data_IF_731296081405
#
_entry.id   IF_731296081405
#
_cell.length_a   1.000
_cell.length_b   1.000
_cell.length_c   1.000
_cell.angle_alpha   90.00
_cell.angle_beta   90.00
_cell.angle_gamma   90.00
#
_symmetry.space_group_name_H-M   'P 1'
#
loop_
_entity.id
_entity.type
_entity.pdbx_description
1 polymer ?
#
# COMPACT_ATOMS: atom_id res chain seq x y z
N UNK A 1 23.47 47.10 -4.13
CA UNK A 1 24.08 45.72 -3.92
C UNK A 1 23.33 44.51 -4.66
N UNK A 2 23.79 43.83 -5.92
CA UNK A 2 22.97 43.12 -6.61
C UNK A 2 23.08 41.47 -5.67
N UNK A 3 21.91 41.25 -6.01
CA UNK A 3 21.90 40.03 -5.23
C UNK A 3 23.15 38.76 -5.98
N UNK A 4 23.80 37.87 -4.89
CA UNK A 4 24.79 37.03 -6.17
C UNK A 4 23.72 35.72 -5.66
N UNK A 5 24.00 34.92 -6.91
CA UNK A 5 24.01 33.63 -7.41
C UNK A 5 23.96 32.34 -6.57
N UNK A 6 24.44 32.66 -5.24
CA UNK A 6 24.28 32.24 -4.31
C UNK A 6 23.06 32.16 -3.88
N UNK A 7 22.91 33.45 -3.51
CA UNK A 7 21.29 33.91 -2.52
C UNK A 7 20.19 33.62 -3.45
N UNK A 8 20.35 33.60 -4.61
CA UNK A 8 19.20 33.16 -5.76
C UNK A 8 19.04 31.43 -5.82
N UNK A 9 20.21 30.64 -5.90
CA UNK A 9 20.29 29.52 -5.10
C UNK A 9 18.89 29.03 -3.97
N UNK A 10 19.58 29.83 -2.90
CA UNK A 10 19.20 29.80 -1.27
C UNK A 10 17.63 29.46 -1.27
N UNK A 11 16.97 30.77 -2.29
CA UNK A 11 15.83 31.37 -2.41
C UNK A 11 14.79 29.72 -2.92
N UNK A 12 15.70 29.78 -4.53
CA UNK A 12 14.96 28.71 -4.95
C UNK A 12 15.16 27.08 -4.28
N UNK A 13 16.13 26.83 -3.38
CA UNK A 13 15.71 25.76 -2.23
C UNK A 13 14.88 25.76 -1.44
N UNK A 14 14.72 26.96 -1.10
CA UNK A 14 13.34 27.23 0.28
C UNK A 14 12.23 27.11 -0.69
N UNK A 15 11.85 27.83 -1.72
CA UNK A 15 10.69 27.46 -2.52
C UNK A 15 10.32 25.90 -2.94
N UNK A 16 11.34 25.09 -2.83
CA UNK A 16 11.37 23.92 -3.56
C UNK A 16 11.13 23.02 -2.38
N UNK A 17 11.41 23.47 -0.78
CA UNK A 17 10.91 22.81 0.18
C UNK A 17 9.59 23.32 0.95
N UNK A 18 9.33 24.08 0.50
CA UNK A 18 8.20 24.32 1.05
C UNK A 18 6.49 23.82 -0.28
N UNK A 19 7.38 23.77 -1.92
CA UNK A 19 6.27 23.27 -2.82
C UNK A 19 6.55 21.43 -1.98
N UNK A 20 7.57 21.22 -1.90
CA UNK A 20 8.07 19.53 -1.46
C UNK A 20 7.06 19.48 -0.52
N UNK A 21 7.40 20.22 1.20
CA UNK A 21 6.08 20.07 2.12
C UNK A 21 4.60 19.72 1.46
N UNK A 22 4.23 20.79 1.13
CA UNK A 22 2.97 21.17 0.65
C UNK A 22 2.50 19.55 -0.49
N UNK A 23 3.17 19.32 -0.98
CA UNK A 23 3.13 17.66 -2.15
C UNK A 23 2.80 16.47 -0.84
N UNK A 24 4.38 16.56 -0.22
CA UNK A 24 4.06 15.70 1.01
C UNK A 24 2.68 15.66 1.66
N UNK A 25 2.21 16.73 2.12
CA UNK A 25 0.99 16.57 3.11
C UNK A 25 -0.60 16.36 2.27
N UNK A 26 -0.13 16.68 0.95
CA UNK A 26 -1.81 15.83 0.14
C UNK A 26 -1.45 14.80 0.20
N UNK A 27 -0.01 13.72 -0.13
CA UNK A 27 0.39 12.63 -0.17
C UNK A 27 -0.43 11.58 0.95
N UNK A 28 0.59 12.27 2.33
CA UNK A 28 -0.07 11.69 3.52
C UNK A 28 -1.56 11.99 4.23
N UNK A 29 -2.39 13.08 3.29
CA UNK A 29 -3.62 13.09 3.76
C UNK A 29 -4.28 11.47 2.45
N UNK A 30 -3.70 11.44 1.05
CA UNK A 30 -4.97 10.48 0.42
C UNK A 30 -4.47 8.90 0.97
N UNK A 31 -3.06 8.96 1.59
CA UNK A 31 -2.70 7.65 2.48
C UNK A 31 -3.79 7.42 3.81
N UNK A 32 -3.96 8.24 4.39
CA UNK A 32 -4.85 8.72 5.31
C UNK A 32 -6.10 8.12 5.39
N UNK A 33 -6.41 8.75 3.95
CA UNK A 33 -8.33 8.44 3.52
C UNK A 33 -8.17 7.25 2.83
N UNK A 34 -7.18 6.75 2.07
CA UNK A 34 -7.31 5.34 1.70
C UNK A 34 -7.54 4.46 2.73
N UNK A 35 -6.61 4.43 3.65
CA UNK A 35 -6.79 3.17 4.77
C UNK A 35 -8.01 3.36 5.91
N UNK A 36 -8.12 4.94 5.98
CA UNK A 36 -9.08 4.40 7.29
C UNK A 36 -10.84 4.45 6.33
N UNK A 37 -10.63 4.43 4.53
CA UNK A 37 -11.45 4.03 3.78
C UNK A 37 -12.05 2.60 4.33
N UNK A 38 -10.36 2.07 3.89
CA UNK A 38 -10.73 0.28 3.72
C UNK A 38 -11.22 -0.61 5.40
N UNK A 39 -10.64 0.63 6.14
CA UNK A 39 -10.82 0.18 8.01
C UNK A 39 -12.42 0.09 8.13
N UNK A 40 -13.09 0.98 7.81
CA UNK A 40 -13.95 1.56 7.69
C UNK A 40 -15.39 0.48 6.98
N UNK A 41 -15.02 0.17 5.43
CA UNK A 41 -15.44 -0.76 4.65
C UNK A 41 -15.21 -2.19 4.91
N UNK A 42 -14.08 -2.42 5.41
CA UNK A 42 -14.18 -3.77 6.11
C UNK A 42 -14.56 -3.94 7.37
N UNK A 43 -15.02 -3.44 8.03
CA UNK A 43 -15.23 -3.37 9.73
C UNK A 43 -13.46 -3.42 10.08
N UNK A 44 -12.87 -3.49 9.98
CA UNK A 44 -11.56 -3.99 10.81
C UNK A 44 -11.53 -3.38 11.95
N UNK A 45 -11.48 -3.72 13.38
CA UNK A 45 -11.33 -3.17 14.75
C UNK A 45 -9.78 -2.28 14.06
N UNK A 46 -10.20 -0.66 14.69
CA UNK A 46 -8.94 -0.42 14.46
C UNK A 46 -7.73 -0.52 15.93
N UNK A 47 -8.08 -1.21 16.93
CA UNK A 47 -7.21 -1.84 17.46
C UNK A 47 -6.24 -2.25 16.78
N UNK A 48 -6.26 -2.98 16.19
CA UNK A 48 -5.81 -4.27 15.09
C UNK A 48 -4.95 -3.24 13.90
N UNK A 49 -4.83 -2.10 13.79
CA UNK A 49 -4.31 -2.03 12.84
C UNK A 49 -3.20 -1.20 13.13
N UNK A 50 -2.30 -0.28 12.39
CA UNK A 50 -0.98 -0.39 12.62
C UNK A 50 -0.03 0.42 11.31
N UNK A 51 0.59 1.34 10.76
CA UNK A 51 1.36 1.61 10.37
C UNK A 51 3.07 1.28 10.41
N UNK A 52 3.45 1.58 9.21
CA UNK A 52 4.94 0.99 9.00
C UNK A 52 5.32 1.36 7.99
N UNK A 53 7.20 1.84 8.07
CA UNK A 53 8.35 1.86 6.87
C UNK A 53 7.99 0.64 6.33
N UNK A 54 7.81 0.66 5.23
CA UNK A 54 8.24 -0.64 4.35
C UNK A 54 9.84 -0.71 3.39
N UNK A 55 10.84 0.39 3.86
CA UNK A 55 11.97 0.88 3.30
C UNK A 55 12.86 -0.61 3.26
N UNK A 56 13.41 -1.30 2.48
CA UNK A 56 14.62 -1.77 2.34
C UNK A 56 15.37 -1.48 3.88
N UNK A 57 15.62 -2.67 4.64
CA UNK A 57 16.48 -2.63 6.27
C UNK A 57 15.65 -1.59 7.11
N UNK A 58 14.11 -1.50 6.65
CA UNK A 58 13.13 -0.51 7.98
C UNK A 58 13.26 -1.81 8.78
N UNK A 59 13.33 -1.87 10.20
CA UNK A 59 13.11 -2.78 11.15
C UNK A 59 12.25 -1.44 11.98
N UNK A 60 11.01 -1.39 11.06
CA UNK A 60 10.24 -0.01 12.00
C UNK A 60 8.78 -0.81 12.95
N UNK A 61 9.19 -0.39 13.79
CA UNK A 61 8.25 -0.46 14.81
C UNK A 61 6.60 0.05 14.50
N UNK A 62 5.67 -0.87 14.72
CA UNK A 62 4.65 -0.38 14.35
C UNK A 62 3.96 0.85 14.77
N UNK A 63 3.47 2.18 14.40
CA UNK A 63 3.04 3.02 14.48
C UNK A 63 1.53 3.60 14.28
N UNK A 64 0.78 4.61 15.34
CA UNK A 64 -0.84 4.52 15.01
C UNK A 64 -0.48 6.03 13.58
N UNK A 65 0.89 6.51 13.77
CA UNK A 65 0.62 7.56 12.53
C UNK A 65 1.59 7.05 11.91
N UNK A 66 0.39 7.83 10.31
CA UNK A 66 0.49 7.35 8.99
C UNK A 66 1.63 8.23 9.00
N UNK A 67 1.93 9.38 8.93
CA UNK A 67 2.94 10.25 8.49
C UNK A 67 4.47 9.97 9.46
N UNK A 68 4.31 8.91 10.40
CA UNK A 68 5.59 8.37 10.47
C UNK A 68 6.15 7.11 9.68
N UNK A 69 5.25 6.77 9.13
CA UNK A 69 5.22 5.41 8.47
C UNK A 69 5.57 5.50 6.83
N UNK A 70 4.91 7.07 6.42
CA UNK A 70 5.04 7.25 5.21
C UNK A 70 6.13 7.68 4.34
N UNK A 71 7.11 7.08 3.54
CA UNK A 71 8.25 7.93 2.79
C UNK A 71 8.14 7.80 1.39
N UNK A 72 9.35 8.54 0.89
CA UNK A 72 8.96 8.59 -0.62
C UNK A 72 10.22 7.82 -1.14
N UNK A 73 10.62 6.72 -1.92
CA UNK A 73 11.01 5.55 -2.65
C UNK A 73 11.97 6.36 -3.52
N UNK A 74 13.06 5.97 -3.55
CA UNK A 74 14.02 6.02 -4.75
C UNK A 74 13.44 6.13 -6.50
N UNK A 75 11.94 5.35 -6.34
CA UNK A 75 11.10 5.01 -7.38
C UNK A 75 10.47 6.01 -8.16
N UNK A 76 10.66 6.77 -7.04
CA UNK A 76 9.51 8.10 -6.80
C UNK A 76 8.28 8.10 -6.63
N UNK A 77 8.10 6.95 -5.90
CA UNK A 77 6.66 6.28 -5.11
C UNK A 77 6.57 7.00 -3.56
N UNK A 78 5.54 6.98 -3.50
CA UNK A 78 5.43 6.98 -1.61
C UNK A 78 5.25 5.53 -1.42
N UNK A 79 5.75 5.02 -0.39
CA UNK A 79 5.33 4.19 0.60
C UNK A 79 4.85 4.54 2.22
N UNK A 80 4.07 3.27 1.99
CA UNK A 80 3.46 3.35 3.40
C UNK A 80 3.20 1.96 3.43
N UNK A 81 3.48 0.81 4.57
CA UNK A 81 3.43 0.23 5.04
C UNK A 81 1.78 0.45 5.82
N UNK A 82 0.78 -0.78 6.01
CA UNK A 82 -0.48 -1.31 6.86
C UNK A 82 -0.63 -2.14 6.90
N UNK A 83 -0.27 -2.55 8.28
CA UNK A 83 -0.95 -3.60 9.17
C UNK A 83 -2.06 -3.66 9.64
N UNK A 84 -2.58 -4.87 9.31
CA UNK A 84 -3.72 -5.35 9.68
C UNK A 84 -3.63 -6.94 10.51
N UNK A 85 -3.93 -6.50 11.33
CA UNK A 85 -3.71 -8.05 12.69
C UNK A 85 -5.29 -8.30 12.77
N UNK A 86 -4.87 -9.86 12.71
CA UNK A 86 -6.24 -11.16 12.76
C UNK A 86 -5.60 -11.31 14.20
N UNK A 87 -7.55 -11.51 15.11
CA UNK A 87 -7.14 -12.38 16.55
C UNK A 87 -8.27 -13.50 16.19
N UNK A 88 -7.66 -14.33 16.06
CA UNK A 88 -8.93 -15.92 16.12
C UNK A 88 -8.13 -16.39 17.84
N UNK A 89 -9.74 -17.22 18.38
CA UNK A 89 -9.38 -17.68 19.68
C UNK A 89 -8.12 -18.38 19.78
N UNK A 90 -7.73 -19.59 18.72
CA UNK A 90 -6.35 -19.79 18.93
C UNK A 90 -5.03 -19.47 18.23
N UNK A 91 -5.09 -18.01 17.96
CA UNK A 91 -3.82 -17.41 17.79
C UNK A 91 -4.11 -16.14 17.56
N UNK A 92 -3.33 -15.82 16.78
CA UNK A 92 -2.77 -13.64 16.08
C UNK A 92 -1.97 -14.49 15.28
N UNK A 93 -2.39 -13.93 14.17
CA UNK A 93 -1.84 -13.55 12.96
C UNK A 93 -1.86 -11.77 11.81
N UNK A 94 -0.64 -11.28 11.46
CA UNK A 94 -0.90 -9.75 10.53
C UNK A 94 -0.42 -9.91 9.10
N UNK A 95 -0.77 -9.32 8.94
CA UNK A 95 -0.41 -8.90 7.39
C UNK A 95 -0.01 -7.75 7.33
N UNK A 96 0.93 -7.48 6.86
CA UNK A 96 1.23 -6.11 6.18
C UNK A 96 1.35 -5.71 4.92
N UNK A 97 0.37 -4.59 4.36
CA UNK A 97 0.16 -4.21 2.81
C UNK A 97 1.11 -3.52 2.69
N UNK A 98 2.44 -3.18 1.75
CA UNK A 98 2.62 -2.03 0.86
C UNK A 98 2.05 -1.32 0.17
N UNK A 99 1.75 -0.16 0.68
CA UNK A 99 0.38 0.63 -0.44
C UNK A 99 1.67 1.39 -1.19
N UNK A 100 1.84 1.66 -2.26
CA UNK A 100 2.56 2.18 -2.96
C UNK A 100 2.22 3.08 -3.72
N UNK A 101 1.77 4.39 -3.81
CA UNK A 101 1.52 5.25 -4.66
C UNK A 101 2.12 6.70 -5.32
N UNK A 102 1.68 7.15 -6.17
CA UNK A 102 2.03 8.67 -7.10
C UNK A 102 0.79 9.66 -7.30
N UNK A 103 1.21 10.71 -6.90
CA UNK A 103 0.49 12.10 -6.96
C UNK A 103 0.87 12.45 -8.30
N UNK A 104 -0.33 12.51 -9.49
CA UNK A 104 0.30 13.28 -10.83
C UNK A 104 -0.79 14.98 -10.35
N UNK A 105 -0.53 15.29 -11.42
CA UNK A 105 -1.22 16.83 -11.65
C UNK A 105 -2.85 16.57 -11.11
N UNK A 106 -3.85 15.92 -11.83
CA UNK A 106 -4.74 15.13 -11.70
C UNK A 106 -5.42 13.83 -11.61
N UNK A 107 -4.37 13.09 -11.08
CA UNK A 107 -4.61 12.12 -10.07
C UNK A 107 -3.56 11.17 -9.78
N UNK A 108 -4.10 10.07 -8.94
CA UNK A 108 -3.52 9.50 -8.01
C UNK A 108 -3.18 7.98 -8.47
N UNK A 109 -1.93 7.41 -8.75
CA UNK A 109 -1.47 6.12 -9.20
C UNK A 109 -0.88 5.59 -8.07
N UNK A 110 -2.25 4.08 -7.97
CA UNK A 110 -1.66 3.39 -7.06
C UNK A 110 -1.33 1.92 -6.87
N UNK A 111 -0.18 1.87 -7.12
CA UNK A 111 0.55 0.22 -7.53
C UNK A 111 0.03 -0.63 -6.13
N UNK A 112 -0.84 -1.73 -6.36
CA UNK A 112 -1.02 -2.84 -5.36
C UNK A 112 -0.56 -3.88 -5.63
N UNK A 113 0.81 -4.67 -4.80
CA UNK A 113 1.25 -5.91 -4.98
C UNK A 113 1.89 -5.83 -6.15
N UNK A 114 2.80 -4.78 -6.81
CA UNK A 114 3.72 -5.11 -7.73
C UNK A 114 2.85 -5.26 -9.60
N UNK A 115 1.43 -5.30 -9.21
CA UNK A 115 1.32 -6.04 -10.21
C UNK A 115 -0.52 -5.11 -10.71
N UNK A 116 -1.03 -4.64 -10.21
CA UNK A 116 -1.88 -4.02 -10.47
C UNK A 116 -1.99 -2.26 -10.36
N UNK A 117 -2.13 -1.77 -10.74
CA UNK A 117 -2.17 -0.11 -11.00
C UNK A 117 -3.78 0.49 -11.06
N UNK A 118 -3.93 1.23 -10.18
CA UNK A 118 -5.56 1.99 -9.98
C UNK A 118 -5.17 3.41 -10.16
N UNK A 119 -5.79 3.96 -11.36
CA UNK A 119 -5.82 5.73 -11.44
C UNK A 119 -7.05 5.67 -10.96
N UNK A 120 -6.94 7.12 -9.80
CA UNK A 120 -7.96 8.01 -9.15
C UNK A 120 -7.84 8.94 -9.34
N UNK A 121 -8.60 9.57 -9.46
CA UNK A 121 -8.98 11.31 -10.06
C UNK A 121 -8.80 11.63 -8.40
N UNK A 122 -10.29 11.56 -7.44
CA UNK A 122 -10.12 11.99 -6.32
C UNK A 122 -10.39 10.90 -5.59
N UNK A 123 -10.13 10.89 -4.01
CA UNK A 123 -10.13 9.72 -2.91
C UNK A 123 -11.61 9.84 -2.57
N UNK A 124 -12.79 9.62 -2.85
CA UNK A 124 -14.08 9.67 -2.38
C UNK A 124 -14.17 8.35 -2.13
N UNK A 125 -15.23 7.84 -1.30
CA UNK A 125 -15.56 6.18 -0.95
C UNK A 125 -15.67 5.67 -2.01
N UNK A 126 -16.84 5.93 -3.06
CA UNK A 126 -17.41 5.02 -3.77
C UNK A 126 -16.08 5.35 -5.19
N UNK A 127 -15.31 5.52 -5.22
CA UNK A 127 -13.83 5.96 -6.06
C UNK A 127 -12.60 4.35 -5.50
N UNK A 128 -12.83 4.67 -4.29
CA UNK A 128 -11.63 3.81 -3.59
C UNK A 128 -12.25 2.48 -3.33
N UNK A 129 -14.00 2.43 -3.17
CA UNK A 129 -14.26 0.94 -2.93
C UNK A 129 -13.99 -0.66 -3.82
N UNK A 130 -13.68 -0.14 -5.39
CA UNK A 130 -12.65 -0.94 -6.31
C UNK A 130 -11.43 -1.45 -5.78
N UNK A 131 -10.65 -0.26 -5.02
CA UNK A 131 -9.38 -0.74 -4.68
C UNK A 131 -9.03 -1.32 -3.31
N UNK A 132 -10.59 -1.42 -2.36
CA UNK A 132 -10.67 -2.19 -1.10
C UNK A 132 -11.05 -2.89 -1.07
N UNK A 133 -12.21 -3.32 -2.40
CA UNK A 133 -12.44 -4.88 -2.81
C UNK A 133 -11.33 -5.38 -3.05
N UNK A 134 -10.36 -4.79 -4.04
CA UNK A 134 -9.06 -5.84 -4.41
C UNK A 134 -8.12 -6.15 -3.45
N UNK A 135 -7.70 -5.27 -2.70
CA UNK A 135 -6.97 -5.59 -1.44
C UNK A 135 -7.58 -6.30 0.07
N UNK A 136 -8.41 -6.74 -0.23
CA UNK A 136 -9.60 -7.61 0.98
C UNK A 136 -9.46 -8.86 -0.18
N UNK A 137 -10.18 -9.05 -1.25
CA UNK A 137 -9.82 -10.32 -1.74
C UNK A 137 -8.20 -10.53 -1.94
N UNK A 138 -7.29 -10.08 -2.01
CA UNK A 138 -6.04 -10.62 -1.55
C UNK A 138 -5.43 -11.17 -0.84
N UNK A 139 -5.99 -10.25 0.33
CA UNK A 139 -5.93 -10.93 1.93
C UNK A 139 -6.42 -12.23 2.18
N UNK A 140 -8.25 -12.24 1.36
CA UNK A 140 -8.40 -13.55 1.72
C UNK A 140 -8.10 -14.41 0.84
N UNK A 141 -7.17 -14.28 -0.22
CA UNK A 141 -6.24 -15.43 -0.96
C UNK A 141 -5.41 -15.59 -0.58
N UNK A 142 -4.53 -14.44 0.38
CA UNK A 142 -3.34 -14.88 1.11
C UNK A 142 -3.38 -16.04 1.86
N UNK A 143 -4.66 -16.64 3.11
CA UNK A 143 -5.64 -17.25 4.12
C UNK A 143 -5.65 -18.63 3.54
N UNK A 144 -6.31 -18.13 2.27
CA UNK A 144 -7.14 -19.42 1.46
C UNK A 144 -6.02 -20.15 0.87
N UNK A 145 -5.18 -19.86 -0.42
CA UNK A 145 -4.20 -20.42 -0.58
C UNK A 145 -2.51 -20.52 -0.67
N UNK A 146 -2.73 -19.12 0.46
CA UNK A 146 -0.95 -19.14 0.56
C UNK A 146 0.01 -19.81 0.95
N UNK A 147 -0.62 -21.55 1.31
CA UNK A 147 0.51 -22.29 1.74
C UNK A 147 0.99 -23.27 0.42
N UNK A 148 -0.60 -23.25 -0.02
CA UNK A 148 -0.49 -24.10 -1.02
C UNK A 148 0.83 -23.23 -2.25
N UNK A 149 0.62 -22.25 -2.46
CA UNK A 149 1.13 -21.11 -3.19
C UNK A 149 2.49 -21.52 -2.95
N UNK A 150 2.62 -21.20 -1.49
CA UNK A 150 3.98 -21.20 -1.12
C UNK A 150 4.77 -22.53 -1.57
N UNK A 151 3.88 -23.61 -1.28
CA UNK A 151 4.83 -24.80 -1.88
C UNK A 151 4.60 -25.34 -2.93
N UNK A 152 4.01 -24.81 -4.17
CA UNK A 152 3.95 -24.73 -5.40
C UNK A 152 5.38 -23.80 -6.03
N UNK A 153 5.12 -22.96 -5.40
CA UNK A 153 6.98 -22.02 -5.67
C UNK A 153 7.65 -22.14 -4.72
N UNK A 154 7.96 -23.84 -4.71
CA UNK A 154 9.46 -23.74 -3.80
C UNK A 154 9.76 -23.37 -2.59
N UNK A 155 8.88 -22.76 -1.90
CA UNK A 155 9.48 -22.01 -0.70
C UNK A 155 9.43 -20.15 -1.15
N UNK A 156 9.57 -19.93 -2.01
CA UNK A 156 10.17 -19.01 -2.66
C UNK A 156 8.95 -17.45 -2.13
N UNK A 157 9.09 -16.77 -2.02
CA UNK A 157 8.35 -15.84 -1.93
C UNK A 157 6.75 -15.37 -2.89
N UNK A 158 5.32 -15.39 -1.88
CA UNK A 158 4.54 -15.85 -2.41
C UNK A 158 4.17 -14.71 -3.55
N UNK A 159 3.74 -15.15 -4.53
CA UNK A 159 3.63 -13.99 -5.68
C UNK A 159 2.16 -14.63 -6.10
N UNK A 160 1.14 -14.18 -4.73
CA UNK A 160 -0.57 -14.13 -5.42
C UNK A 160 -0.75 -14.04 -6.45
N UNK A 161 -1.23 -14.93 -7.57
CA UNK A 161 -1.73 -14.49 -8.85
C UNK A 161 -3.36 -13.80 -8.81
N UNK A 162 -3.29 -12.96 -9.45
CA UNK A 162 -4.35 -11.69 -9.36
C UNK A 162 -4.95 -11.66 -9.94
N UNK A 163 -5.32 -12.54 -11.55
CA UNK A 163 -5.99 -12.59 -12.31
C UNK A 163 -7.40 -13.91 -12.10
N UNK A 164 -8.37 -13.70 -12.77
CA UNK A 164 -9.95 -14.33 -12.20
C UNK A 164 -9.69 -15.59 -13.15
N UNK A 165 -8.23 -14.90 -14.60
CA UNK A 165 -8.34 -16.21 -15.43
C UNK A 165 -7.17 -17.35 -15.61
N UNK A 166 -6.45 -17.19 -14.72
CA UNK A 166 -5.54 -18.11 -14.22
C UNK A 166 -5.98 -18.49 -12.95
N UNK A 167 -6.87 -18.12 -11.91
CA UNK A 167 -7.41 -18.97 -11.08
C UNK A 167 -8.30 -19.94 -11.71
N UNK A 168 -9.39 -19.56 -12.62
CA UNK A 168 -10.06 -20.81 -13.51
C UNK A 168 -9.31 -21.74 -13.90
N UNK A 169 -8.26 -21.71 -14.58
CA UNK A 169 -7.07 -22.60 -15.23
C UNK A 169 -6.52 -22.93 -13.81
N UNK A 170 -6.07 -22.87 -12.67
CA UNK A 170 -5.84 -23.22 -11.23
C UNK A 170 -6.82 -24.37 -10.77
N UNK A 171 -8.21 -23.74 -10.62
CA UNK A 171 -9.34 -24.50 -10.01
C UNK A 171 -9.69 -25.28 -11.07
N UNK A 172 -9.52 -25.30 -12.44
CA UNK A 172 -9.57 -26.68 -13.37
C UNK A 172 -8.70 -28.01 -12.82
N UNK A 173 -7.14 -27.55 -12.97
CA UNK A 173 -6.59 -28.57 -12.57
C UNK A 173 -6.40 -29.16 -11.48
N UNK A 174 -7.14 -29.05 -10.51
CA UNK A 174 -7.22 -29.46 -8.98
C UNK A 174 -8.62 -31.01 -9.19
N UNK A 175 -9.17 -31.07 -10.09
CA UNK A 175 -10.21 -31.96 -10.60
C UNK A 175 -9.24 -33.27 -10.92
N UNK A 176 -7.81 -33.16 -11.17
CA UNK A 176 -7.43 -34.54 -12.04
C UNK A 176 -6.06 -35.12 -11.09
N UNK A 177 -6.55 -35.73 -10.52
CA UNK A 177 -6.01 -36.77 -9.61
C UNK A 177 -6.91 -37.76 -8.94
N UNK A 178 -7.64 -38.82 -9.46
CA UNK A 178 -8.52 -39.67 -8.94
C UNK A 178 -7.59 -40.82 -9.90
#
# INVERSE_FOLDING_TARGET
>A
MSRSRYQDLCESLEQARAGFAGYRSECVLFAATLSRGLIEYSGWPRELVGYEPVSPGANGEPTQKIEDAIHLGEDGFWHVGLRLALEEPKGRDSILLEIRFKKLETRYIISLFGMEDFEMAEPTPEALQPLHESILNAVKRHYDYGLRLFLENGGRGLKIPISTQRLLEMARGAGGAA
#
